data_IF_442676250597
#
_entry.id   IF_442676250597
#
_cell.length_a   1.000
_cell.length_b   1.000
_cell.length_c   1.000
_cell.angle_alpha   90.00
_cell.angle_beta   90.00
_cell.angle_gamma   90.00
#
_symmetry.space_group_name_H-M   'P 1'
#
loop_
_entity.id
_entity.type
_entity.pdbx_description
1 polymer ?
#
# COMPACT_ATOMS: atom_id res chain seq x y z
N UNK A 1 1.93 -12.50 -9.62
CA UNK A 1 0.95 -11.49 -9.90
C UNK A 1 0.60 -11.29 -11.40
N UNK A 2 -0.11 -11.04 -11.96
CA UNK A 2 -0.26 -10.93 -13.10
C UNK A 2 -0.03 -9.87 -13.49
N UNK A 3 -0.18 -9.96 -15.10
CA UNK A 3 0.94 -9.02 -16.02
C UNK A 3 0.20 -7.65 -15.67
N UNK A 4 1.16 -7.02 -15.54
CA UNK A 4 -0.03 -5.44 -15.77
C UNK A 4 -0.49 -4.39 -16.60
N UNK A 5 -1.79 -4.60 -16.55
CA UNK A 5 -2.38 -3.87 -17.77
C UNK A 5 -1.97 -2.42 -18.03
N UNK A 6 -1.44 -1.87 -18.98
CA UNK A 6 -1.16 -0.19 -18.79
C UNK A 6 -2.28 0.64 -19.46
N UNK A 7 -2.86 1.00 -18.85
CA UNK A 7 -4.31 1.97 -19.71
C UNK A 7 -3.35 3.41 -19.33
N UNK A 8 -3.90 4.11 -21.25
CA UNK A 8 -3.54 5.12 -21.53
C UNK A 8 -3.41 6.32 -19.83
N UNK A 9 -4.28 5.99 -19.01
CA UNK A 9 -4.25 6.99 -17.81
C UNK A 9 -2.50 6.49 -16.83
N UNK A 10 -2.46 5.04 -16.86
CA UNK A 10 -1.42 4.56 -16.20
C UNK A 10 -0.23 5.16 -17.15
N UNK A 11 -0.10 5.04 -18.31
CA UNK A 11 1.00 5.41 -19.04
C UNK A 11 1.06 6.85 -18.71
N UNK A 12 0.38 7.88 -18.74
CA UNK A 12 0.31 8.97 -18.46
C UNK A 12 1.32 9.08 -17.05
N UNK A 13 0.86 8.81 -16.13
CA UNK A 13 1.25 9.14 -14.57
C UNK A 13 2.13 8.39 -14.40
N UNK A 14 2.97 7.19 -15.40
CA UNK A 14 4.16 6.57 -15.21
C UNK A 14 5.47 7.59 -15.61
N UNK A 15 5.24 8.37 -16.58
CA UNK A 15 5.39 9.24 -17.31
C UNK A 15 5.56 10.91 -16.57
N UNK A 16 5.21 11.18 -16.18
CA UNK A 16 4.56 12.30 -15.04
C UNK A 16 5.45 11.80 -13.77
N UNK A 17 5.64 10.53 -13.09
CA UNK A 17 6.29 10.23 -12.23
C UNK A 17 7.74 10.22 -12.29
N UNK A 18 8.06 9.64 -13.38
CA UNK A 18 9.83 9.66 -13.90
C UNK A 18 10.12 10.89 -13.87
N UNK A 19 9.24 11.95 -14.62
CA UNK A 19 9.75 13.62 -15.25
C UNK A 19 9.70 14.09 -13.56
N UNK A 20 8.95 13.79 -12.81
CA UNK A 20 8.78 14.40 -11.60
C UNK A 20 10.26 14.04 -10.54
N UNK A 21 10.92 12.76 -11.22
CA UNK A 21 12.02 12.37 -10.81
C UNK A 21 13.12 13.09 -11.51
N UNK A 22 13.40 13.53 -12.23
CA UNK A 22 14.15 13.57 -13.30
C UNK A 22 15.10 12.89 -14.22
N UNK A 23 14.28 11.57 -14.02
CA UNK A 23 15.14 10.65 -14.74
C UNK A 23 14.64 10.55 -16.02
N UNK A 24 16.21 10.04 -16.97
CA UNK A 24 15.87 9.91 -18.39
C UNK A 24 15.14 8.89 -18.68
N UNK A 25 14.04 8.56 -19.85
CA UNK A 25 13.07 7.63 -20.54
C UNK A 25 14.57 6.75 -21.15
N UNK A 26 15.85 6.76 -21.60
CA UNK A 26 16.90 6.44 -21.98
C UNK A 26 17.27 5.50 -20.74
N UNK A 27 17.93 6.04 -19.41
CA UNK A 27 18.64 5.47 -18.48
C UNK A 27 17.72 3.85 -18.03
N UNK A 28 16.12 4.29 -17.89
CA UNK A 28 15.32 3.42 -17.58
C UNK A 28 15.28 2.16 -18.57
N UNK A 29 15.49 2.42 -19.29
CA UNK A 29 15.04 1.27 -20.59
C UNK A 29 16.45 0.64 -20.56
N UNK A 30 17.55 1.43 -20.15
CA UNK A 30 19.07 0.90 -20.26
C UNK A 30 18.91 -0.26 -18.69
N UNK A 31 18.39 0.27 -17.82
CA UNK A 31 18.07 -0.22 -16.47
C UNK A 31 17.33 -1.90 -16.61
N UNK A 32 16.24 -1.58 -17.03
CA UNK A 32 15.34 -2.84 -17.83
C UNK A 32 16.00 -3.69 -19.03
N UNK A 33 17.26 -3.97 -19.47
CA UNK A 33 17.26 -4.23 -20.57
C UNK A 33 16.64 -3.83 -21.77
N UNK A 34 15.77 -3.48 -22.14
CA UNK A 34 15.16 -3.01 -23.24
C UNK A 34 15.44 -1.53 -23.64
N UNK A 35 14.69 -1.52 -24.85
CA UNK A 35 15.36 0.09 -25.41
C UNK A 35 14.33 1.00 -25.63
N UNK A 36 14.93 2.33 -25.40
CA UNK A 36 14.68 3.13 -25.19
C UNK A 36 12.78 3.44 -26.35
N UNK A 37 12.54 2.82 -27.15
CA UNK A 37 11.47 2.57 -28.34
C UNK A 37 10.51 1.99 -27.78
N UNK A 38 11.28 1.07 -26.97
CA UNK A 38 10.32 0.16 -25.99
C UNK A 38 9.65 0.60 -24.70
N UNK A 39 10.24 1.81 -23.83
CA UNK A 39 10.01 2.26 -22.75
C UNK A 39 9.10 3.39 -23.29
N UNK A 40 9.31 4.54 -24.44
CA UNK A 40 8.53 5.39 -24.97
C UNK A 40 7.00 4.39 -25.09
N UNK A 41 6.84 3.63 -26.10
CA UNK A 41 5.61 2.46 -25.82
C UNK A 41 5.44 2.12 -25.29
N UNK A 42 5.68 2.01 -23.71
CA UNK A 42 4.94 1.80 -22.12
C UNK A 42 4.47 3.01 -21.89
N UNK A 43 5.07 4.41 -21.60
CA UNK A 43 4.48 5.48 -21.25
C UNK A 43 3.67 5.98 -22.43
N UNK A 44 2.91 5.91 -23.72
CA UNK A 44 2.24 6.01 -24.45
C UNK A 44 0.82 5.47 -24.52
N UNK A 45 0.99 4.00 -23.62
CA UNK A 45 0.43 3.09 -23.64
C UNK A 45 0.09 2.29 -24.87
N UNK A 46 1.19 2.25 -25.64
CA UNK A 46 1.01 1.46 -26.87
C UNK A 46 1.25 -0.13 -26.59
N UNK A 47 2.53 -0.37 -25.45
CA UNK A 47 2.24 -1.73 -25.15
C UNK A 47 1.03 -1.96 -23.89
N UNK A 48 0.45 -3.02 -23.81
CA UNK A 48 -0.71 -2.46 -23.26
C UNK A 48 -0.82 -3.76 -21.90
N UNK A 49 0.65 -4.25 -22.12
CA UNK A 49 0.85 -5.47 -20.43
C UNK A 49 2.33 -5.06 -20.49
N UNK A 50 2.86 -5.48 -19.33
CA UNK A 50 4.10 -5.60 -18.76
C UNK A 50 3.71 -6.64 -17.54
N UNK A 51 5.12 -7.41 -17.50
CA UNK A 51 5.46 -8.52 -16.21
C UNK A 51 5.30 -7.53 -15.31
N UNK A 52 4.98 -8.10 -14.13
CA UNK A 52 4.67 -7.02 -12.40
C UNK A 52 6.55 -6.78 -12.00
N UNK A 53 7.17 -7.83 -12.33
CA UNK A 53 8.76 -7.46 -11.94
C UNK A 53 9.51 -6.76 -12.64
N UNK A 54 9.28 -6.43 -13.70
CA UNK A 54 9.87 -5.54 -14.47
C UNK A 54 8.85 -4.23 -14.18
N UNK A 55 7.65 -3.94 -14.41
CA UNK A 55 7.61 -2.76 -13.48
C UNK A 55 7.39 -2.35 -12.39
N UNK A 56 8.31 -3.35 -11.35
CA UNK A 56 8.58 -2.96 -10.13
C UNK A 56 9.86 -2.31 -10.30
N UNK A 57 10.72 -3.07 -10.97
CA UNK A 57 12.19 -2.83 -11.01
C UNK A 57 11.77 -0.90 -11.95
N UNK A 58 11.63 -1.22 -13.09
CA UNK A 58 10.91 0.31 -13.54
C UNK A 58 10.67 1.71 -12.47
N UNK A 59 10.24 1.11 -11.57
CA UNK A 59 9.31 2.42 -10.48
C UNK A 59 10.50 2.28 -9.59
N UNK A 60 10.74 1.26 -8.87
CA UNK A 60 12.05 1.23 -8.14
C UNK A 60 13.44 1.84 -8.66
N UNK A 61 13.81 1.66 -10.22
CA UNK A 61 15.15 2.34 -10.49
C UNK A 61 14.44 4.29 -10.46
N UNK A 62 13.03 4.49 -10.88
CA UNK A 62 12.87 5.80 -11.21
C UNK A 62 13.36 6.47 -9.88
N UNK A 63 12.71 6.07 -8.49
CA UNK A 63 13.25 6.67 -7.24
C UNK A 63 14.14 6.36 -6.63
N UNK A 64 14.68 5.18 -7.62
CA UNK A 64 15.98 4.86 -6.59
C UNK A 64 16.06 4.24 -5.43
N UNK A 65 15.22 3.68 -5.00
CA UNK A 65 14.23 2.79 -4.12
C UNK A 65 13.93 1.50 -3.95
N UNK A 66 14.04 1.06 -3.29
CA UNK A 66 12.99 -0.58 -3.58
C UNK A 66 11.23 -0.24 -3.00
N UNK A 67 11.03 0.94 -2.52
CA UNK A 67 9.69 1.43 -2.36
C UNK A 67 9.01 2.40 -3.44
N UNK A 68 9.77 2.45 -4.63
CA UNK A 68 8.92 3.18 -6.20
C UNK A 68 7.63 2.57 -6.39
N UNK A 69 7.64 1.39 -6.04
CA UNK A 69 5.88 0.57 -7.02
C UNK A 69 4.83 0.93 -5.69
N UNK A 70 5.22 0.90 -4.07
CA UNK A 70 4.01 1.35 -3.55
C UNK A 70 3.94 3.17 -3.88
N UNK A 71 5.14 3.77 -4.17
CA UNK A 71 4.56 5.09 -4.11
C UNK A 71 4.44 5.82 -5.17
N UNK A 72 4.33 5.14 -6.69
CA UNK A 72 4.09 5.08 -7.65
C UNK A 72 2.07 4.78 -7.78
N UNK A 73 1.88 3.68 -6.60
CA UNK A 73 0.46 3.14 -6.55
C UNK A 73 0.17 4.07 -5.67
N UNK A 74 0.16 4.68 -4.46
CA UNK A 74 -0.72 5.60 -3.52
C UNK A 74 -0.75 7.14 -4.15
N UNK A 75 0.22 7.18 -5.67
CA UNK A 75 0.35 8.41 -5.74
C UNK A 75 -0.61 8.40 -6.97
N UNK A 76 -1.34 7.24 -7.58
CA UNK A 76 -2.10 6.87 -8.61
C UNK A 76 -3.68 7.24 -7.65
N UNK A 77 -3.66 6.37 -6.73
CA UNK A 77 -4.97 6.66 -5.39
C UNK A 77 -5.37 7.87 -5.34
N UNK A 78 -4.85 9.01 -5.04
CA UNK A 78 -5.02 10.27 -4.91
C UNK A 78 -5.71 10.69 -6.63
N UNK A 79 -4.91 10.27 -7.77
CA UNK A 79 -5.72 10.81 -8.74
C UNK A 79 -6.61 10.44 -9.67
N UNK A 80 -6.94 9.23 -9.22
CA UNK A 80 -7.61 8.35 -9.89
C UNK A 80 -9.21 8.48 -9.27
N UNK A 81 -10.07 8.04 -10.41
CA UNK A 81 -11.72 8.50 -10.06
C UNK A 81 -11.91 7.18 -8.76
N UNK A 82 -12.73 6.79 -8.29
CA UNK A 82 -12.89 5.77 -7.50
C UNK A 82 -13.31 4.27 -8.03
N UNK A 83 -14.16 4.98 -9.23
CA UNK A 83 -14.54 3.80 -10.43
C UNK A 83 -12.92 3.10 -11.08
N UNK A 84 -12.37 3.91 -11.90
CA UNK A 84 -11.35 3.77 -12.06
C UNK A 84 -10.26 2.75 -11.41
N UNK A 85 -10.42 3.22 -9.88
CA UNK A 85 -9.55 2.57 -9.41
C UNK A 85 -9.73 1.08 -9.28
N UNK A 86 -11.25 1.01 -8.65
CA UNK A 86 -12.03 -0.34 -8.68
C UNK A 86 -11.51 -1.20 -9.64
N UNK A 87 -11.40 -0.63 -11.02
CA UNK A 87 -11.53 -1.70 -12.53
C UNK A 87 -9.70 -2.13 -12.34
N UNK A 88 -8.54 -1.42 -11.94
CA UNK A 88 -7.47 -1.76 -12.36
C UNK A 88 -6.90 -2.78 -11.24
N UNK A 89 -6.98 -3.78 -11.86
CA UNK A 89 -5.97 -5.07 -11.35
C UNK A 89 -5.32 -4.77 -10.80
N UNK A 90 -4.13 -3.94 -11.67
CA UNK A 90 -2.75 -3.71 -10.79
C UNK A 90 -2.55 -3.19 -9.60
N UNK A 91 -3.85 -1.42 -9.17
CA UNK A 91 -3.90 -0.85 -7.92
C UNK A 91 -4.67 -2.36 -6.92
N UNK A 92 -5.52 -2.77 -7.44
CA UNK A 92 -6.19 -3.51 -6.70
C UNK A 92 -5.54 -4.93 -5.85
N UNK A 93 -4.78 -5.24 -6.43
CA UNK A 93 -3.60 -6.19 -6.03
C UNK A 93 -2.89 -5.32 -4.74
N UNK A 94 -1.99 -4.06 -5.23
CA UNK A 94 -1.80 -3.50 -4.51
C UNK A 94 -1.73 -3.19 -3.17
N UNK A 95 -3.59 -2.35 -3.40
CA UNK A 95 -3.99 -1.79 -2.22
C UNK A 95 -4.76 -3.13 -1.19
N UNK A 96 -5.66 -3.94 -1.66
CA UNK A 96 -5.82 -5.03 -1.22
C UNK A 96 -5.27 -6.37 -0.76
N UNK A 97 -4.06 -6.58 -1.60
CA UNK A 97 -3.43 -8.05 -1.27
C UNK A 97 -1.79 -7.59 -0.74
N UNK A 98 -1.11 -6.91 -1.29
CA UNK A 98 -0.10 -6.47 -0.85
C UNK A 98 0.37 -5.19 0.62
N UNK A 99 -0.32 -4.27 0.42
CA UNK A 99 -0.31 -3.53 1.62
C UNK A 99 -0.81 -3.84 2.63
N UNK A 100 0.24 -4.13 3.68
CA UNK A 100 -0.13 -4.15 5.12
C UNK A 100 -0.49 -3.21 6.08
N UNK A 101 -2.03 -3.00 6.63
CA UNK A 101 -2.64 -2.36 7.34
C UNK A 101 -2.02 -2.77 8.90
N UNK A 102 -1.70 -1.74 10.15
CA UNK A 102 -2.33 -2.02 11.04
C UNK A 102 -3.97 -1.97 12.05
N UNK A 103 -3.50 -3.38 12.29
CA UNK A 103 -5.11 -4.29 12.34
C UNK A 103 -5.56 -3.86 13.96
N UNK A 104 -6.96 -2.99 14.06
CA UNK A 104 -7.09 -2.46 15.29
C UNK A 104 -7.91 -3.91 15.98
N UNK A 105 -7.17 -3.62 17.54
CA UNK A 105 -8.00 -4.50 18.45
C UNK A 105 -9.27 -4.72 18.54
N UNK A 106 -9.94 -3.47 18.08
CA UNK A 106 -11.82 -3.88 18.51
C UNK A 106 -12.15 -4.69 17.12
N UNK A 107 -11.34 -4.48 15.87
CA UNK A 107 -11.89 -5.65 15.04
C UNK A 107 -11.50 -7.04 15.32
N UNK A 108 -10.35 -7.19 15.74
CA UNK A 108 -10.00 -8.62 16.13
C UNK A 108 -11.02 -9.41 17.14
N UNK A 109 -11.17 -8.42 18.44
CA UNK A 109 -12.45 -8.61 19.16
C UNK A 109 -13.57 -8.80 18.27
N UNK A 110 -14.54 -8.23 17.49
CA UNK A 110 -15.23 -8.34 16.74
C UNK A 110 -15.49 -9.87 16.18
N UNK A 111 -14.22 -10.01 15.32
CA UNK A 111 -14.00 -11.17 14.58
C UNK A 111 -14.37 -11.96 15.57
N UNK A 112 -13.40 -12.45 17.03
CA UNK A 112 -13.46 -13.35 17.91
C UNK A 112 -15.00 -13.88 18.10
N UNK A 113 -15.58 -13.15 18.55
CA UNK A 113 -17.21 -12.68 19.00
C UNK A 113 -17.88 -13.34 18.13
N UNK A 114 -17.44 -12.96 16.75
CA UNK A 114 -18.37 -13.78 15.51
C UNK A 114 -18.25 -15.16 15.52
N UNK A 115 -16.58 -15.47 15.77
CA UNK A 115 -16.38 -16.98 15.83
C UNK A 115 -17.33 -17.66 16.96
N UNK A 116 -17.26 -17.51 18.53
CA UNK A 116 -17.80 -17.79 19.24
C UNK A 116 -19.48 -17.85 19.16
N UNK A 117 -20.11 -16.83 18.67
CA UNK A 117 -21.38 -16.98 18.52
C UNK A 117 -22.13 -17.77 17.64
N UNK A 118 -21.10 -18.06 16.47
CA UNK A 118 -21.45 -19.18 15.39
C UNK A 118 -21.10 -20.74 15.90
N UNK A 119 -20.42 -20.80 16.88
CA UNK A 119 -19.94 -21.96 17.55
C UNK A 119 -18.70 -22.68 16.50
N UNK A 120 -18.05 -22.15 15.77
CA UNK A 120 -17.06 -22.32 14.78
C UNK A 120 -15.68 -22.10 15.69
N UNK A 121 -14.37 -23.09 14.88
CA UNK A 121 -13.34 -22.97 15.20
C UNK A 121 -12.58 -22.07 14.05
N UNK A 122 -11.52 -21.61 14.30
CA UNK A 122 -11.10 -20.82 13.15
C UNK A 122 -10.46 -21.82 12.26
N UNK A 123 -10.15 -23.17 12.03
CA UNK A 123 -10.16 -24.08 11.48
C UNK A 123 -11.01 -24.31 10.39
N UNK A 124 -12.22 -24.78 10.89
CA UNK A 124 -13.44 -24.31 10.14
C UNK A 124 -13.56 -23.26 9.47
N UNK A 125 -13.42 -22.03 9.74
CA UNK A 125 -13.59 -20.83 9.19
C UNK A 125 -12.46 -21.15 7.85
N UNK A 126 -11.21 -21.01 8.19
CA UNK A 126 -10.00 -21.41 7.24
C UNK A 126 -10.43 -22.09 6.03
N UNK A 127 -11.37 -23.11 6.38
CA UNK A 127 -11.73 -24.68 5.63
C UNK A 127 -12.43 -23.78 4.89
N UNK A 128 -13.65 -23.02 5.38
CA UNK A 128 -14.97 -22.60 4.58
C UNK A 128 -14.19 -21.29 3.31
N UNK A 129 -13.37 -20.48 3.91
CA UNK A 129 -12.72 -19.43 3.15
C UNK A 129 -12.11 -20.31 1.55
N UNK A 130 -11.04 -21.11 1.97
CA UNK A 130 -10.43 -21.70 1.50
C UNK A 130 -11.36 -22.48 0.00
N UNK A 131 -12.63 -23.22 0.30
CA UNK A 131 -13.21 -23.53 -0.25
C UNK A 131 -13.62 -22.85 -1.75
N UNK A 132 -13.62 -21.71 -1.80
CA UNK A 132 -13.95 -20.60 -2.32
C UNK A 132 -15.44 -20.89 -3.62
N UNK A 133 -16.21 -21.52 -2.84
CA UNK A 133 -17.81 -21.61 -3.12
C UNK A 133 -18.22 -20.48 -3.97
N UNK A 134 -18.14 -19.28 -3.89
CA UNK A 134 -18.77 -18.25 -4.86
C UNK A 134 -17.62 -18.51 -6.86
N UNK A 135 -16.49 -19.05 -6.26
CA UNK A 135 -15.97 -19.12 -7.57
C UNK A 135 -16.76 -20.65 -7.94
N UNK A 136 -17.79 -21.20 -8.19
CA UNK A 136 -18.17 -22.15 -8.67
C UNK A 136 -17.85 -23.04 -9.94
N UNK A 137 -17.90 -24.51 -10.85
CA UNK A 137 -17.96 -25.17 -11.77
C UNK A 137 -18.28 -24.34 -12.81
N UNK A 138 -19.45 -23.51 -12.77
CA UNK A 138 -19.62 -22.78 -13.39
C UNK A 138 -18.98 -21.11 -14.11
N UNK A 139 -18.79 -20.68 -13.09
CA UNK A 139 -17.79 -19.77 -12.89
C UNK A 139 -16.59 -20.02 -13.93
N UNK A 140 -15.96 -21.01 -13.12
CA UNK A 140 -14.36 -21.63 -14.33
C UNK A 140 -14.64 -22.31 -15.32
N UNK A 141 -15.49 -22.65 -15.65
CA UNK A 141 -16.22 -23.16 -17.10
C UNK A 141 -16.44 -21.76 -18.16
N UNK A 142 -17.37 -20.94 -17.59
CA UNK A 142 -17.53 -19.72 -18.32
C UNK A 142 -16.28 -18.86 -19.14
N UNK A 143 -15.30 -18.86 -18.24
CA UNK A 143 -14.17 -18.47 -18.00
C UNK A 143 -12.84 -18.91 -18.20
N UNK A 144 -12.76 -20.36 -18.74
CA UNK A 144 -12.44 -21.41 -19.26
C UNK A 144 -10.23 -21.33 -18.26
N UNK A 145 -10.88 -21.23 -16.95
CA UNK A 145 -10.02 -20.73 -15.80
C UNK A 145 -9.00 -21.97 -15.60
N UNK A 146 -7.66 -22.21 -15.84
CA UNK A 146 -6.66 -23.21 -15.56
C UNK A 146 -6.20 -22.55 -14.24
N UNK A 147 -6.68 -23.82 -13.10
CA UNK A 147 -5.93 -23.86 -11.69
C UNK A 147 -4.00 -23.56 -11.76
N UNK A 148 -3.68 -24.12 -13.02
CA UNK A 148 -1.94 -23.67 -13.02
C UNK A 148 -1.79 -22.30 -13.35
N UNK A 149 -2.73 -21.48 -14.08
CA UNK A 149 -2.58 -19.97 -13.79
C UNK A 149 -2.71 -18.97 -12.91
N UNK A 150 -3.48 -19.70 -12.16
CA UNK A 150 -4.22 -18.86 -11.20
C UNK A 150 -3.67 -18.88 -9.93
N UNK A 151 -2.40 -17.78 -9.54
CA UNK A 151 -2.06 -17.48 -8.10
C UNK A 151 -3.01 -17.03 -6.95
N UNK A 152 -3.19 -18.01 -6.19
CA UNK A 152 -4.09 -17.79 -4.72
C UNK A 152 -3.62 -16.46 -4.65
N UNK A 153 -4.73 -15.89 -4.15
CA UNK A 153 -4.57 -13.98 -3.06
C UNK A 153 -3.79 -13.41 -3.97
N UNK A 154 -4.51 -13.35 -5.39
CA UNK A 154 -3.94 -12.13 -6.03
C UNK A 154 -5.66 -12.06 -7.41
N UNK A 155 -5.74 -10.51 -7.22
CA UNK A 155 -7.20 -10.34 -8.13
C UNK A 155 -6.33 -10.28 -9.79
N UNK A 156 -7.60 -11.24 -10.43
CA UNK A 156 -7.73 -10.99 -11.84
C UNK A 156 -8.47 -10.48 -12.80
N UNK A 157 -8.76 -10.45 -13.56
CA UNK A 157 -9.54 -9.92 -14.92
C UNK A 157 -9.99 -10.87 -15.76
N UNK A 158 -11.45 -11.38 -15.71
CA UNK A 158 -11.87 -12.28 -16.72
C UNK A 158 -11.72 -12.47 -18.06
N UNK A 159 -11.00 -10.87 -18.40
CA UNK A 159 -10.68 -10.58 -19.76
C UNK A 159 -9.54 -11.59 -20.19
N UNK A 160 -8.57 -11.67 -19.11
CA UNK A 160 -7.01 -12.34 -18.82
C UNK A 160 -7.16 -13.46 -19.33
N UNK A 161 -7.98 -14.13 -19.31
CA UNK A 161 -8.44 -16.08 -19.87
C UNK A 161 -9.39 -16.17 -20.88
N UNK A 162 -10.32 -15.01 -21.00
CA UNK A 162 -11.27 -15.27 -22.19
C UNK A 162 -11.70 -13.61 -22.92
N UNK A 163 -11.71 -13.77 -24.34
CA UNK A 163 -12.30 -12.58 -25.11
C UNK A 163 -13.69 -12.26 -24.88
N UNK A 164 -13.85 -12.66 -24.27
CA UNK A 164 -15.75 -12.63 -23.79
C UNK A 164 -16.17 -11.26 -23.29
N UNK A 165 -16.97 -10.39 -23.93
CA UNK A 165 -17.68 -9.39 -22.60
C UNK A 165 -17.82 -9.84 -21.54
N UNK A 166 -18.39 -9.23 -20.52
CA UNK A 166 -18.61 -9.79 -19.16
C UNK A 166 -18.82 -8.50 -18.21
N UNK A 167 -20.07 -8.78 -17.39
CA UNK A 167 -20.11 -7.99 -16.47
C UNK A 167 -18.85 -8.41 -15.19
N UNK A 168 -18.87 -9.32 -15.21
CA UNK A 168 -17.94 -9.70 -13.86
C UNK A 168 -16.22 -9.09 -14.42
N UNK A 169 -16.00 -8.17 -13.22
CA UNK A 169 -14.64 -7.20 -13.71
C UNK A 169 -13.59 -7.42 -12.97
N UNK A 170 -14.02 -8.41 -12.04
CA UNK A 170 -12.22 -8.71 -11.48
C UNK A 170 -12.97 -10.28 -10.51
N UNK A 171 -12.16 -11.17 -10.13
CA UNK A 171 -12.07 -12.11 -8.87
C UNK A 171 -10.64 -12.56 -8.82
N UNK A 172 -10.85 -13.10 -7.06
CA UNK A 172 -9.66 -13.52 -6.55
C UNK A 172 -10.21 -15.21 -5.69
N UNK A 173 -8.89 -15.80 -5.95
CA UNK A 173 -9.03 -17.29 -5.60
C UNK A 173 -8.44 -16.71 -3.81
N UNK A 174 -8.98 -16.94 -2.58
CA UNK A 174 -8.00 -17.08 -1.54
C UNK A 174 -7.69 -18.52 -0.95
N UNK A 175 -6.86 -18.16 -0.71
CA UNK A 175 -5.72 -19.26 0.38
C UNK A 175 -5.37 -18.48 1.55
N UNK A 176 -6.16 -19.05 2.68
CA UNK A 176 -5.88 -18.42 3.89
C UNK A 176 -4.62 -19.72 4.87
N UNK A 177 -3.09 -19.25 5.16
CA UNK A 177 -2.91 -19.81 6.32
C UNK A 177 -3.59 -19.78 7.90
N UNK A 178 -3.77 -20.94 8.39
CA UNK A 178 -4.50 -21.18 9.52
C UNK A 178 -3.79 -20.60 10.65
N UNK A 179 -2.00 -20.59 10.47
CA UNK A 179 -1.36 -20.05 11.32
C UNK A 179 -0.88 -18.38 11.57
N UNK A 180 -1.50 -18.07 10.08
CA UNK A 180 -1.79 -16.35 10.23
C UNK A 180 -2.88 -15.94 10.94
N UNK A 181 -3.64 -16.92 10.83
CA UNK A 181 -5.33 -16.47 11.19
C UNK A 181 -4.77 -16.23 12.66
N UNK A 182 -4.39 -16.97 12.84
CA UNK A 182 -4.48 -17.82 14.71
C UNK A 182 -3.34 -16.76 15.28
N UNK A 183 -2.54 -16.11 14.63
CA UNK A 183 -1.56 -15.22 15.17
C UNK A 183 -2.51 -13.90 15.04
N UNK A 184 -3.07 -13.65 13.95
CA UNK A 184 -4.02 -12.06 14.17
C UNK A 184 -4.70 -12.08 15.15
N UNK A 185 -5.74 -13.20 15.55
CA UNK A 185 -6.34 -13.15 15.83
C UNK A 185 -6.08 -13.27 17.71
N UNK A 186 -5.33 -13.60 18.07
CA UNK A 186 -4.08 -13.47 19.40
C UNK A 186 -3.54 -12.32 19.72
N UNK A 187 -3.91 -11.59 18.63
CA UNK A 187 -3.32 -10.39 18.32
C UNK A 187 -1.54 -10.07 18.09
N UNK A 188 -1.05 -11.54 18.35
CA UNK A 188 0.13 -11.49 17.85
C UNK A 188 1.26 -10.83 17.05
N UNK A 189 0.11 -11.13 15.99
CA UNK A 189 -0.02 -10.49 14.25
C UNK A 189 -0.64 -9.00 14.33
N UNK A 190 0.37 -8.05 14.35
CA UNK A 190 -0.62 -6.45 14.59
C UNK A 190 -0.83 -5.62 13.04
N UNK A 191 -0.51 -6.56 11.78
CA UNK A 191 -0.53 -5.93 10.87
C UNK A 191 -1.16 -6.87 9.72
N UNK A 192 -2.18 -6.24 8.91
CA UNK A 192 -2.79 -7.83 7.84
C UNK A 192 -3.28 -6.89 6.18
N UNK A 193 -2.95 -7.58 5.33
CA UNK A 193 -3.70 -6.90 4.09
C UNK A 193 -5.01 -6.53 4.29
N UNK A 194 -6.08 -6.09 3.62
CA UNK A 194 -7.44 -5.59 3.52
C UNK A 194 -7.89 -6.89 2.78
N UNK A 195 -7.43 -7.61 2.28
CA UNK A 195 -8.86 -8.81 1.73
C UNK A 195 -8.57 -9.68 2.56
N UNK A 196 -7.51 -10.28 3.72
CA UNK A 196 -7.56 -11.29 4.33
C UNK A 196 -8.28 -11.21 5.56
N UNK A 197 -8.46 -9.78 6.13
CA UNK A 197 -9.71 -9.88 7.08
C UNK A 197 -11.15 -9.20 6.60
N UNK A 198 -11.51 -9.17 5.08
CA UNK A 198 -12.71 -8.57 4.62
C UNK A 198 -13.23 -10.42 4.19
N UNK A 199 -12.22 -10.70 3.41
CA UNK A 199 -12.38 -12.32 3.23
C UNK A 199 -13.05 -13.07 4.57
N UNK A 200 -12.10 -13.11 5.42
CA UNK A 200 -12.86 -13.58 7.09
C UNK A 200 -14.16 -12.65 7.60
N UNK A 201 -14.55 -11.79 7.51
CA UNK A 201 -16.14 -11.01 7.76
C UNK A 201 -16.81 -11.06 6.98
N UNK A 202 -16.71 -11.58 5.35
CA UNK A 202 -17.72 -12.43 4.73
C UNK A 202 -17.97 -13.19 4.68
N UNK A 203 -16.98 -14.04 5.07
CA UNK A 203 -17.44 -15.49 5.32
C UNK A 203 -17.99 -15.81 6.81
N UNK A 204 -17.98 -14.83 8.23
CA UNK A 204 -18.35 -15.14 9.17
C UNK A 204 -19.94 -14.52 8.85
N UNK A 205 -20.45 -13.37 7.95
CA UNK A 205 -21.74 -12.62 7.40
C UNK A 205 -22.51 -14.33 6.53
N UNK A 206 -21.78 -15.01 5.65
CA UNK A 206 -22.30 -16.10 5.08
C UNK A 206 -22.80 -16.88 6.26
N UNK A 207 -22.08 -17.71 7.11
CA UNK A 207 -23.02 -18.16 8.25
C UNK A 207 -23.49 -17.93 9.40
N UNK A 208 -23.60 -16.59 9.30
CA UNK A 208 -24.67 -16.16 10.18
C UNK A 208 -25.86 -15.64 9.45
N UNK A 209 -25.89 -15.26 8.15
CA UNK A 209 -26.62 -15.32 7.48
C UNK A 209 -27.40 -16.92 6.13
N UNK A 210 -26.55 -18.04 7.13
CA UNK A 210 -27.28 -19.00 5.93
C UNK A 210 -28.68 -19.38 6.25
N UNK A 211 -28.94 -19.48 6.82
CA UNK A 211 -30.49 -19.59 7.00
C UNK A 211 -31.85 -18.76 6.21
N UNK A 212 -30.74 -17.57 5.37
CA UNK A 212 -31.29 -16.12 4.94
C UNK A 212 -30.97 -16.32 3.44
N UNK A 213 -32.14 -16.48 2.59
CA UNK A 213 -31.58 -15.11 0.93
C UNK A 213 -30.96 -13.99 1.22
N UNK A 214 -29.50 -13.85 1.45
CA UNK A 214 -29.25 -12.63 0.86
C UNK A 214 -27.93 -12.66 -0.18
N UNK A 215 -28.62 -11.39 -0.85
CA UNK A 215 -27.54 -11.10 -1.92
C UNK A 215 -25.84 -10.98 -1.88
N UNK A 216 -25.28 -11.48 -2.06
CA UNK A 216 -23.86 -12.10 -1.99
C UNK A 216 -23.05 -10.61 -2.40
N UNK A 217 -23.44 -9.70 -3.25
CA UNK A 217 -23.08 -7.99 -3.41
C UNK A 217 -23.49 -7.59 -1.72
N UNK A 218 -24.38 -7.68 -1.31
CA UNK A 218 -24.93 -6.94 0.26
C UNK A 218 -23.84 -7.53 1.27
N UNK A 219 -23.54 -9.08 1.21
CA UNK A 219 -22.77 -9.25 2.14
C UNK A 219 -21.24 -9.05 1.62
N UNK A 220 -20.79 -8.72 0.66
CA UNK A 220 -19.69 -8.20 0.36
C UNK A 220 -19.57 -6.21 1.22
N UNK A 221 -20.63 -5.70 0.85
CA UNK A 221 -20.53 -4.30 1.16
C UNK A 221 -20.99 -4.33 2.62
N UNK A 222 -21.51 -5.07 3.22
CA UNK A 222 -21.81 -4.98 4.73
C UNK A 222 -20.37 -5.08 5.36
N UNK A 223 -19.62 -6.40 4.74
CA UNK A 223 -17.99 -7.01 5.00
C UNK A 223 -17.36 -5.33 5.38
N UNK A 224 -17.11 -5.26 3.57
CA UNK A 224 -16.40 -3.38 3.94
C UNK A 224 -16.70 -2.41 4.87
N UNK A 225 -17.83 -2.21 5.69
CA UNK A 225 -18.67 -1.55 6.33
C UNK A 225 -17.90 -1.69 7.68
N UNK A 226 -18.38 -2.48 7.86
CA UNK A 226 -17.74 -3.56 9.38
C UNK A 226 -16.46 -2.88 9.59
N UNK A 227 -15.80 -3.64 8.43
CA UNK A 227 -13.58 -2.83 8.43
C UNK A 227 -13.85 -1.41 8.43
N UNK A 228 -14.70 -0.95 7.77
CA UNK A 228 -14.62 0.53 7.57
C UNK A 228 -14.87 1.33 8.82
N UNK A 229 -16.27 0.65 9.83
CA UNK A 229 -16.54 0.79 10.98
C UNK A 229 -15.34 1.00 12.10
N UNK A 230 -14.64 -0.12 11.91
CA UNK A 230 -13.80 -0.61 12.48
C UNK A 230 -12.29 0.27 12.48
N UNK A 231 -12.47 0.99 11.27
CA UNK A 231 -11.64 2.04 10.87
C UNK A 231 -10.18 1.28 9.94
N UNK A 232 -10.50 0.23 9.71
CA UNK A 232 -9.52 -0.61 8.82
C UNK A 232 -10.10 -0.60 7.42
N UNK A 233 -8.97 0.86 6.74
CA UNK A 233 -9.38 1.10 5.16
C UNK A 233 -8.72 0.55 3.97
N UNK A 234 -8.82 0.37 3.08
CA UNK A 234 -8.39 0.24 1.85
C UNK A 234 -7.82 1.55 1.49
N UNK A 235 -7.25 2.17 0.17
CA UNK A 235 -7.03 3.48 -0.10
C UNK A 235 -7.55 3.64 -0.85
N UNK A 236 -8.73 3.18 -1.51
CA UNK A 236 -9.90 3.47 -2.29
C UNK A 236 -11.12 3.82 -1.32
N UNK A 237 -10.98 3.23 -0.10
CA UNK A 237 -11.85 3.95 1.46
C UNK A 237 -11.24 5.18 1.38
N UNK A 238 -9.99 5.60 1.93
CA UNK A 238 -9.72 6.63 1.86
C UNK A 238 -9.64 7.81 1.26
N UNK A 239 -9.74 7.59 -0.24
CA UNK A 239 -9.83 8.10 -1.75
C UNK A 239 -11.30 8.47 -1.32
N UNK A 240 -12.32 7.87 -1.41
CA UNK A 240 -13.54 8.20 -1.21
C UNK A 240 -14.00 9.31 0.36
N UNK A 241 -13.74 9.13 1.63
CA UNK A 241 -13.64 9.83 2.53
C UNK A 241 -12.92 11.28 2.23
N UNK A 242 -11.58 11.34 1.72
CA UNK A 242 -11.15 12.62 1.03
C UNK A 242 -12.07 13.07 0.09
N UNK A 243 -13.03 13.02 -0.18
CA UNK A 243 -13.82 13.34 -1.64
C UNK A 243 -15.20 13.77 -0.98
N UNK A 244 -15.51 12.86 0.04
CA UNK A 244 -16.83 12.99 0.87
C UNK A 244 -17.03 14.49 1.80
N UNK A 245 -15.62 14.17 2.43
CA UNK A 245 -15.24 15.27 3.66
C UNK A 245 -15.16 16.70 3.01
N UNK A 246 -16.28 17.17 3.86
CA UNK A 246 -16.23 18.63 3.49
C UNK A 246 -15.70 19.68 4.12
N UNK A 247 -14.94 19.33 5.64
CA UNK A 247 -14.32 19.93 6.09
C UNK A 247 -13.28 18.95 6.61
N UNK A 248 -12.26 19.46 7.00
CA UNK A 248 -10.74 19.17 7.51
C UNK A 248 -11.45 18.09 9.27
N UNK A 249 -12.42 18.73 9.47
CA UNK A 249 -12.95 18.42 11.09
C UNK A 249 -13.57 17.10 11.00
N UNK A 250 -14.05 16.87 9.34
CA UNK A 250 -14.88 15.45 8.94
C UNK A 250 -14.21 14.69 8.56
N UNK A 251 -13.14 14.87 7.71
CA UNK A 251 -11.79 14.02 7.82
C UNK A 251 -11.35 13.30 8.89
N UNK A 252 -10.54 14.14 9.73
CA UNK A 252 -10.20 13.63 11.25
C UNK A 252 -10.81 12.90 11.61
N UNK A 253 -12.32 12.80 11.88
CA UNK A 253 -13.03 11.86 12.50
C UNK A 253 -12.73 10.37 11.95
N UNK A 254 -12.76 10.38 10.86
CA UNK A 254 -12.80 9.50 9.87
C UNK A 254 -11.83 9.16 9.71
N UNK A 255 -10.44 9.28 10.41
CA UNK A 255 -9.21 8.50 11.02
C UNK A 255 -9.04 7.34 11.40
N UNK A 256 -8.55 6.77 11.93
CA UNK A 256 -7.91 5.94 13.25
C UNK A 256 -6.77 6.17 13.65
N UNK A 257 -6.62 5.71 14.90
CA UNK A 257 -6.10 6.61 15.76
C UNK A 257 -4.53 7.05 15.87
N UNK A 258 -3.87 5.92 14.66
CA UNK A 258 -2.84 5.55 13.55
C UNK A 258 -2.87 7.04 13.09
N UNK A 259 -4.04 6.95 11.70
CA UNK A 259 -3.58 7.76 11.10
C UNK A 259 -3.86 9.49 11.71
N UNK A 260 -4.55 9.17 12.86
CA UNK A 260 -4.78 10.81 13.51
C UNK A 260 -3.61 11.00 14.10
N UNK A 261 -3.10 10.20 14.95
CA UNK A 261 -1.59 10.31 15.63
C UNK A 261 -0.33 10.91 14.58
N UNK A 262 -0.27 9.62 13.30
CA UNK A 262 0.69 10.48 12.18
C UNK A 262 0.56 11.57 11.90
N UNK A 263 -0.96 12.36 11.58
CA UNK A 263 -1.32 13.88 11.41
C UNK A 263 -0.85 14.40 12.35
N UNK A 264 -0.94 14.19 13.46
CA UNK A 264 -0.64 15.16 14.34
C UNK A 264 1.16 15.42 14.92
N UNK A 265 1.53 14.48 14.04
CA UNK A 265 3.71 14.32 14.53
C UNK A 265 3.88 15.00 12.87
N UNK A 266 3.14 15.15 12.25
CA UNK A 266 3.47 15.64 10.84
C UNK A 266 3.02 17.44 10.77
N UNK A 267 2.15 17.41 11.23
CA UNK A 267 1.89 18.60 11.60
C UNK A 267 2.56 19.45 12.59
N UNK A 268 3.37 18.85 13.50
CA UNK A 268 4.40 19.17 14.37
C UNK A 268 5.87 19.64 13.88
N UNK A 269 5.45 18.81 12.72
CA UNK A 269 7.20 18.99 12.03
C UNK A 269 7.15 19.91 10.99
N UNK A 270 5.95 19.79 10.24
CA UNK A 270 5.36 21.17 9.18
C UNK A 270 5.81 22.49 9.96
N UNK A 271 4.91 22.39 11.26
CA UNK A 271 4.92 23.96 12.01
C UNK A 271 6.70 24.68 12.38
N UNK A 272 6.97 23.20 12.77
CA UNK A 272 8.46 23.46 13.26
C UNK A 272 9.21 24.28 11.71
N UNK A 273 9.34 23.61 10.46
CA UNK A 273 9.82 24.02 9.11
C UNK A 273 9.44 25.37 8.89
N UNK A 274 7.81 25.44 9.19
CA UNK A 274 7.40 26.73 8.93
C UNK A 274 8.07 27.93 9.67
N UNK A 275 8.20 27.68 10.79
CA UNK A 275 8.95 28.91 12.02
C UNK A 275 10.34 28.91 11.67
N UNK A 276 11.12 28.19 11.31
CA UNK A 276 12.21 28.37 10.44
C UNK A 276 12.41 28.80 9.14
N UNK A 277 11.17 28.81 8.24
CA UNK A 277 11.27 29.43 7.13
C UNK A 277 10.85 31.11 7.26
N UNK A 278 10.11 31.11 8.11
CA UNK A 278 9.57 32.23 8.26
C UNK A 278 10.57 32.72 8.97
N UNK A 279 11.80 32.68 9.75
CA UNK A 279 12.69 33.47 10.22
C UNK A 279 13.68 33.45 9.59
N UNK A 280 14.40 32.75 8.64
CA UNK A 280 15.33 32.67 8.00
C UNK A 280 14.90 31.66 6.59
N UNK A 281 14.27 32.20 5.43
CA UNK A 281 13.88 30.99 4.40
C UNK A 281 15.55 30.55 3.93
N UNK A 282 16.20 31.81 3.37
CA UNK A 282 17.69 30.73 2.74
C UNK A 282 18.64 29.89 3.91
N UNK A 283 18.67 30.12 5.37
CA UNK A 283 18.71 29.00 6.13
C UNK A 283 17.95 27.26 5.85
N UNK A 284 16.80 28.22 5.97
CA UNK A 284 15.87 26.90 5.95
C UNK A 284 15.45 25.78 4.69
N UNK A 285 16.00 26.99 3.38
CA UNK A 285 16.15 26.10 1.92
C UNK A 285 17.01 25.66 2.40
N UNK A 286 18.23 25.64 2.72
CA UNK A 286 19.80 24.90 2.97
C UNK A 286 19.56 23.81 3.69
N UNK A 287 19.05 23.53 4.65
CA UNK A 287 18.19 22.33 5.58
C UNK A 287 17.27 21.41 4.73
N UNK A 288 16.37 22.12 4.02
CA UNK A 288 15.53 21.15 3.49
C UNK A 288 15.74 20.79 1.55
N UNK A 289 16.77 20.99 1.26
CA UNK A 289 17.14 20.50 0.36
C UNK A 289 17.91 19.26 0.60
N UNK A 290 18.89 19.43 1.75
CA UNK A 290 19.77 17.88 2.42
C UNK A 290 18.79 16.87 2.75
N UNK A 291 17.74 17.30 3.70
CA UNK A 291 16.65 16.83 3.99
C UNK A 291 15.85 15.69 3.06
N UNK A 292 15.69 16.94 1.41
CA UNK A 292 14.87 16.03 0.33
C UNK A 292 16.01 15.31 -0.25
N UNK A 293 17.06 15.32 -0.31
CA UNK A 293 17.74 14.93 -1.08
C UNK A 293 18.22 13.33 -0.41
N UNK A 294 18.49 13.39 1.36
CA UNK A 294 18.10 12.37 2.20
C UNK A 294 17.23 10.82 2.00
N UNK A 295 16.32 11.94 2.63
CA UNK A 295 14.91 11.23 2.48
C UNK A 295 14.75 10.20 0.57
N UNK A 296 15.08 11.32 -0.72
CA UNK A 296 15.11 10.29 -2.11
C UNK A 296 16.30 9.48 -2.38
N UNK A 297 17.63 9.23 -1.42
CA UNK A 297 18.18 8.22 -1.27
C UNK A 297 18.03 7.07 -0.69
N UNK A 298 17.77 7.49 0.98
CA UNK A 298 17.14 6.37 1.62
C UNK A 298 16.01 6.72 3.05
N UNK A 299 14.58 6.46 2.50
CA UNK A 299 13.82 7.67 3.35
C UNK A 299 13.59 6.59 4.88
N UNK A 300 13.52 5.50 4.79
CA UNK A 300 14.15 4.98 6.01
C UNK A 300 14.74 4.89 6.75
N UNK A 301 16.16 5.18 6.44
CA UNK A 301 17.24 5.22 7.12
C UNK A 301 17.34 6.82 7.83
N UNK A 302 16.92 7.95 6.90
CA UNK A 302 16.40 9.08 6.72
C UNK A 302 15.41 9.46 7.98
N UNK A 303 14.65 8.86 7.37
CA UNK A 303 13.68 8.73 9.03
C UNK A 303 14.16 8.75 10.06
N UNK A 304 14.57 7.06 10.06
CA UNK A 304 15.67 6.83 11.42
C UNK A 304 16.50 7.69 12.27
N UNK A 305 16.70 8.32 11.28
CA UNK A 305 18.01 9.31 11.74
C UNK A 305 17.86 10.30 12.20
N UNK A 306 16.58 11.09 11.78
CA UNK A 306 15.52 12.21 12.29
C UNK A 306 14.77 11.77 13.56
N UNK A 307 15.15 10.26 14.07
CA UNK A 307 14.31 10.00 14.79
C UNK A 307 14.57 9.88 16.52
N UNK A 308 16.32 10.43 15.95
CA UNK A 308 17.31 10.37 17.03
C UNK A 308 17.18 11.21 18.07
N UNK A 309 16.91 10.62 19.21
CA UNK A 309 16.36 11.53 20.30
C UNK A 309 17.42 12.57 21.02
N UNK A 310 17.51 13.42 20.19
CA UNK A 310 17.86 14.99 20.31
C UNK A 310 17.65 15.78 21.76
N UNK A 311 16.80 15.56 22.39
CA UNK A 311 15.73 15.98 23.88
C UNK A 311 17.17 16.32 24.64
N UNK A 312 17.97 15.53 24.96
CA UNK A 312 19.21 15.03 26.28
C UNK A 312 20.19 15.95 26.19
N UNK A 313 20.28 16.62 24.26
CA UNK A 313 21.44 17.66 24.05
C UNK A 313 20.55 18.86 24.13
N UNK A 314 19.27 19.48 25.04
CA UNK A 314 18.59 20.66 24.58
C UNK A 314 19.03 21.71 25.33
N UNK A 315 19.88 21.13 26.52
CA UNK A 315 20.95 22.31 27.61
C UNK A 315 22.28 22.46 26.85
N UNK A 316 22.86 22.13 26.03
CA UNK A 316 23.83 22.08 25.39
C UNK A 316 23.69 23.68 24.96
N UNK A 317 25.30 24.11 24.96
CA UNK A 317 25.65 25.54 24.51
C UNK A 317 25.23 25.43 22.92
N UNK A 318 25.30 26.73 22.32
CA UNK A 318 25.10 26.53 21.29
C UNK A 318 26.50 26.07 20.17
N UNK A 319 27.59 26.24 20.55
CA UNK A 319 29.10 25.95 20.26
C UNK A 319 29.26 24.06 20.74
N UNK A 320 29.07 23.81 22.11
CA UNK A 320 28.41 22.76 21.70
C UNK A 320 27.63 21.85 21.00
N UNK A 321 26.45 22.41 20.56
CA UNK A 321 25.48 21.82 19.53
C UNK A 321 26.48 21.46 18.54
N UNK A 322 27.22 23.02 17.74
CA UNK A 322 27.64 22.96 16.69
C UNK A 322 28.86 21.70 16.66
N UNK A 323 30.05 21.58 17.52
CA UNK A 323 30.52 20.76 17.76
C UNK A 323 30.48 19.23 17.61
N UNK A 324 29.27 19.33 17.98
CA UNK A 324 28.50 17.59 17.93
C UNK A 324 27.56 17.58 16.03
N UNK A 325 27.12 18.05 15.70
CA UNK A 325 27.36 18.25 14.41
C UNK A 325 27.99 17.99 13.14
N UNK A 326 29.54 18.68 13.81
CA UNK A 326 30.59 18.62 12.76
C UNK A 326 31.27 17.16 13.45
N UNK A 327 30.97 16.11 14.92
CA UNK A 327 31.38 15.03 14.92
C UNK A 327 30.58 14.14 14.21
N UNK A 328 29.09 14.38 13.84
CA UNK A 328 28.42 13.20 13.02
C UNK A 328 28.75 13.69 11.84
N UNK A 329 29.16 14.43 10.95
CA UNK A 329 30.03 14.78 9.54
C UNK A 329 30.96 14.03 9.40
N UNK A 330 31.77 13.72 10.44
CA UNK A 330 33.05 13.12 10.63
C UNK A 330 32.86 11.38 10.76
N UNK A 331 31.71 11.53 11.50
CA UNK A 331 31.40 9.74 11.40
C UNK A 331 30.62 9.05 10.12
N UNK A 332 30.43 10.00 9.59
CA UNK A 332 29.38 9.89 8.35
C UNK A 332 30.49 9.81 7.01
N UNK A 333 31.67 10.56 7.21
CA UNK A 333 32.82 10.25 6.15
C UNK A 333 33.86 8.40 6.44
N UNK A 334 33.73 8.71 7.59
CA UNK A 334 34.52 7.91 8.38
C UNK A 334 33.71 6.33 8.08
N UNK A 335 32.19 6.20 8.24
CA UNK A 335 31.45 5.10 7.78
C UNK A 335 31.82 4.81 6.03
N UNK A 336 31.71 5.92 5.57
CA UNK A 336 31.56 5.61 3.76
C UNK A 336 32.62 4.99 3.71
N UNK A 337 33.40 4.62 4.21
CA UNK A 337 35.09 3.95 4.10
C UNK A 337 34.87 2.68 4.51
N UNK A 338 33.63 2.12 4.84
CA UNK A 338 33.43 0.71 5.18
C UNK A 338 32.26 0.40 4.76
N UNK A 339 32.50 -0.24 3.55
CA UNK A 339 31.41 -0.53 2.77
C UNK A 339 30.78 -1.82 3.37
N UNK A 340 29.37 -2.22 3.49
CA UNK A 340 28.67 -3.83 4.04
C UNK A 340 27.22 -3.24 3.00
N UNK A 341 26.91 -3.97 1.86
CA UNK A 341 25.79 -3.93 0.94
C UNK A 341 24.86 -5.04 1.68
N UNK A 342 23.99 -4.94 3.07
CA UNK A 342 23.03 -5.62 3.35
C UNK A 342 22.08 -4.80 3.64
N UNK A 343 20.71 -5.23 2.99
CA UNK A 343 19.00 -4.24 3.48
C UNK A 343 19.32 -4.02 5.05
N UNK A 344 19.28 -3.20 5.97
CA UNK A 344 18.98 -2.61 7.10
C UNK A 344 17.43 -2.32 7.45
N UNK A 345 16.63 -2.82 7.75
CA UNK A 345 15.62 -2.56 8.34
C UNK A 345 16.33 -2.31 9.91
N UNK A 346 15.45 -0.82 10.45
CA UNK A 346 16.27 -0.61 11.34
C UNK A 346 14.68 -0.10 12.36
N UNK A 347 14.52 -1.03 13.58
CA UNK A 347 13.94 -0.90 14.44
C UNK A 347 14.07 0.34 15.76
#
# INVERSE_FOLDING_TARGET
>A
MPKIVITGEMAQKLKEFRINYNIKAKDVADHINKTAAYYSKLENAAIKTVEYSTFVKVLNFITNTDTGYPTFMESISENLSDEDLKENIAFMNFDSVERNIPVPDSLIDDINNRIVDLHITSNDLVEYINQNEDLNDLFTEEFNLDDKEIKPNCWYSPKDFTNKETNVKSFIVINLDITKLESLLSKNTTKSNWITLCSVMYHLLKLEHKDQLVDIAALQIEANDILVKHKFYSLTDKSKFAKQSKSKEEYDNLLNDFDKNNMIYVSKILSAIKFISDYDIKYANKLLEKIATNIDVDPSFTLRFMATEVSKLSDLSITAKKEFLNRIDKLIEETKENNSDQIEIFD
#
